data_IF_404200379650
#
_entry.id   IF_404200379650
#
_cell.length_a   1.000
_cell.length_b   1.000
_cell.length_c   1.000
_cell.angle_alpha   90.00
_cell.angle_beta   90.00
_cell.angle_gamma   90.00
#
_symmetry.space_group_name_H-M   'P 1'
#
loop_
_entity.id
_entity.type
_entity.pdbx_description
1 polymer ?
#
# COMPACT_ATOMS: atom_id res chain seq x y z
N UNK A 1 -34.64 28.38 10.91
CA UNK A 1 -35.09 26.81 10.30
C UNK A 1 -34.50 25.44 11.68
N UNK A 2 -35.38 25.23 12.17
CA UNK A 2 -34.55 24.02 12.75
C UNK A 2 -34.37 23.09 11.99
N UNK A 3 -33.29 22.17 12.16
CA UNK A 3 -32.13 21.19 11.65
C UNK A 3 -33.61 20.37 11.02
N UNK A 4 -34.76 19.82 11.58
CA UNK A 4 -35.25 18.82 11.56
C UNK A 4 -36.52 19.35 10.05
N UNK A 5 -36.83 20.21 10.03
CA UNK A 5 -37.36 21.22 9.01
C UNK A 5 -36.46 21.35 7.80
N UNK A 6 -34.91 22.06 7.84
CA UNK A 6 -34.15 21.96 6.96
C UNK A 6 -34.11 20.56 6.17
N UNK A 7 -34.04 19.11 6.98
CA UNK A 7 -33.77 18.19 6.46
C UNK A 7 -34.78 17.42 5.77
N UNK A 8 -36.30 18.24 6.31
CA UNK A 8 -37.39 17.80 5.55
C UNK A 8 -37.27 18.24 4.13
N UNK A 9 -36.99 19.58 3.83
CA UNK A 9 -36.82 20.70 2.58
C UNK A 9 -36.01 20.30 1.68
N UNK A 10 -34.92 19.90 2.08
CA UNK A 10 -33.50 19.07 1.11
C UNK A 10 -33.53 18.07 1.09
N UNK A 11 -34.88 16.79 1.61
CA UNK A 11 -34.29 15.25 1.68
C UNK A 11 -33.59 14.68 0.62
N UNK A 12 -34.10 15.44 -0.45
CA UNK A 12 -33.40 14.23 -2.18
C UNK A 12 -31.97 15.22 -2.05
N UNK A 13 -31.63 15.87 -1.85
CA UNK A 13 -30.43 16.50 -1.93
C UNK A 13 -29.13 15.54 -0.95
N UNK A 14 -29.71 15.71 0.19
CA UNK A 14 -29.23 14.64 1.65
C UNK A 14 -29.06 13.30 1.40
N UNK A 15 -29.73 12.75 0.76
CA UNK A 15 -30.11 11.61 0.37
C UNK A 15 -28.54 10.69 0.00
N UNK A 16 -28.26 11.56 -0.69
CA UNK A 16 -27.12 11.21 -1.65
C UNK A 16 -25.52 11.73 -0.81
N UNK A 17 -26.11 11.99 0.34
CA UNK A 17 -24.40 12.72 0.80
C UNK A 17 -24.21 11.97 2.37
N UNK A 18 -23.55 10.30 1.85
CA UNK A 18 -23.53 9.86 2.82
C UNK A 18 -21.99 10.17 3.96
N UNK A 19 -21.39 9.63 4.57
CA UNK A 19 -20.14 9.75 5.29
C UNK A 19 -19.14 10.15 4.89
N UNK A 20 -18.84 9.58 3.43
CA UNK A 20 -17.67 10.05 2.45
C UNK A 20 -17.84 11.58 1.94
N UNK A 21 -19.46 11.74 1.84
CA UNK A 21 -19.27 12.69 1.24
C UNK A 21 -19.02 13.96 2.31
N UNK A 22 -20.08 14.06 3.53
CA UNK A 22 -19.54 14.94 4.33
C UNK A 22 -18.04 14.96 4.80
N UNK A 23 -17.25 14.10 4.80
CA UNK A 23 -15.69 14.14 4.82
C UNK A 23 -15.35 14.98 3.58
N UNK A 24 -15.45 14.92 2.65
CA UNK A 24 -15.17 15.87 1.27
C UNK A 24 -15.34 17.01 0.78
N UNK A 25 -16.75 17.04 1.80
CA UNK A 25 -17.33 19.11 1.82
C UNK A 25 -16.81 19.59 2.98
N UNK A 26 -16.47 19.14 4.17
CA UNK A 26 -15.39 19.51 4.90
C UNK A 26 -14.02 19.86 4.62
N UNK A 27 -13.45 18.91 3.59
CA UNK A 27 -12.10 19.11 3.50
C UNK A 27 -12.18 20.57 2.19
N UNK A 28 -13.50 20.93 1.72
CA UNK A 28 -13.66 21.63 1.16
C UNK A 28 -13.94 23.43 1.52
N UNK A 29 -15.35 22.93 2.20
CA UNK A 29 -15.97 24.50 2.91
C UNK A 29 -15.18 24.94 3.99
N UNK A 30 -14.33 23.85 4.59
CA UNK A 30 -14.05 24.35 6.22
C UNK A 30 -12.66 24.42 6.24
N UNK A 31 -11.40 24.09 5.41
CA UNK A 31 -10.53 24.42 5.45
C UNK A 31 -9.80 24.99 4.46
N UNK A 32 -9.91 25.61 3.40
CA UNK A 32 -9.74 26.22 2.67
C UNK A 32 -9.14 27.52 2.62
N UNK A 33 -8.30 27.97 3.39
CA UNK A 33 -7.60 29.46 4.04
C UNK A 33 -8.01 30.49 3.23
N UNK A 34 -8.43 30.39 2.25
CA UNK A 34 -8.76 31.91 1.26
C UNK A 34 -9.89 31.56 0.59
N UNK A 35 -10.97 31.90 0.61
CA UNK A 35 -11.88 32.16 -0.30
C UNK A 35 -11.32 33.29 -1.36
N UNK A 36 -12.00 32.99 -2.62
CA UNK A 36 -11.03 33.91 -3.44
C UNK A 36 -12.60 34.09 -4.42
N UNK A 37 -13.84 33.67 -4.01
CA UNK A 37 -15.05 34.30 -4.17
C UNK A 37 -16.24 34.47 -3.24
N UNK A 38 -15.88 35.08 -2.26
CA UNK A 38 -16.76 35.29 -1.17
C UNK A 38 -16.17 35.92 -0.26
N UNK A 39 -16.64 37.32 0.57
CA UNK A 39 -16.78 37.93 1.04
C UNK A 39 -17.42 38.02 2.30
N UNK A 40 -18.52 36.97 2.36
CA UNK A 40 -19.87 36.68 2.93
C UNK A 40 -19.83 36.00 3.77
N UNK A 41 -18.82 34.42 3.53
CA UNK A 41 -18.45 33.28 4.32
C UNK A 41 -17.64 33.78 6.17
N UNK A 42 -18.27 33.26 7.10
CA UNK A 42 -18.02 34.00 8.37
C UNK A 42 -15.84 33.48 7.98
N UNK A 43 -15.12 34.14 8.71
CA UNK A 43 -13.78 33.60 9.35
C UNK A 43 -13.71 32.00 10.04
N UNK A 44 -13.77 31.06 9.50
CA UNK A 44 -13.81 29.85 9.51
C UNK A 44 -12.36 29.63 10.13
N UNK A 45 -12.41 29.09 11.26
CA UNK A 45 -11.14 28.26 12.44
C UNK A 45 -10.01 28.08 11.62
N UNK A 46 -8.76 28.56 12.66
CA UNK A 46 -7.64 28.32 11.94
C UNK A 46 -7.26 27.07 12.50
N UNK A 47 -7.49 25.74 11.98
CA UNK A 47 -7.06 24.80 12.49
C UNK A 47 -5.31 24.24 12.06
N UNK A 48 -4.92 24.49 13.25
CA UNK A 48 -3.18 23.90 13.05
C UNK A 48 -3.18 22.37 13.26
N UNK A 49 -3.97 21.85 13.10
CA UNK A 49 -4.34 20.08 12.98
C UNK A 49 -3.88 19.84 11.20
N UNK A 50 -2.92 18.83 10.67
CA UNK A 50 -3.55 18.07 9.40
C UNK A 50 -4.80 17.17 9.55
N UNK A 51 -4.88 16.64 10.70
CA UNK A 51 -6.11 15.81 10.87
C UNK A 51 -7.41 16.30 10.40
N UNK A 52 -8.14 15.80 9.96
CA UNK A 52 -9.46 16.11 9.96
C UNK A 52 -10.42 15.25 11.42
N UNK A 53 -11.45 16.28 11.77
CA UNK A 53 -12.31 16.07 12.99
C UNK A 53 -13.08 14.35 12.61
N UNK A 54 -13.92 14.32 13.59
CA UNK A 54 -14.66 12.87 13.83
C UNK A 54 -16.23 13.08 12.65
N UNK A 55 -16.40 12.29 12.25
CA UNK A 55 -17.74 12.23 11.53
C UNK A 55 -18.74 13.29 12.09
N UNK A 56 -19.27 13.17 13.14
CA UNK A 56 -20.23 13.36 14.03
C UNK A 56 -19.71 15.08 13.80
N UNK A 57 -18.90 15.51 14.71
CA UNK A 57 -18.15 16.86 14.39
C UNK A 57 -18.70 17.14 12.91
N UNK A 58 -18.29 16.89 11.98
CA UNK A 58 -18.09 16.90 10.58
C UNK A 58 -19.17 17.51 10.21
N UNK A 59 -20.26 16.21 10.35
CA UNK A 59 -21.63 16.63 10.34
C UNK A 59 -22.24 17.97 11.08
N UNK A 60 -21.89 18.24 11.78
CA UNK A 60 -22.27 19.31 13.57
C UNK A 60 -21.99 20.72 12.52
N UNK A 61 -20.57 20.67 12.12
CA UNK A 61 -20.16 22.06 11.57
C UNK A 61 -20.38 22.49 10.05
N UNK A 62 -20.74 21.19 9.49
CA UNK A 62 -21.35 21.15 8.13
C UNK A 62 -22.81 22.23 8.52
N UNK A 63 -23.99 21.88 8.61
CA UNK A 63 -25.11 22.01 9.02
C UNK A 63 -25.14 23.50 10.17
N UNK A 64 -23.83 23.69 10.97
CA UNK A 64 -24.10 25.17 10.99
C UNK A 64 -23.77 25.69 10.47
N UNK A 65 -22.75 25.42 9.49
CA UNK A 65 -22.17 26.26 8.12
C UNK A 65 -23.60 26.39 7.25
N UNK A 66 -24.36 25.43 6.85
CA UNK A 66 -25.62 25.49 5.98
C UNK A 66 -26.32 26.52 6.93
N UNK A 67 -26.54 26.68 8.19
CA UNK A 67 -27.63 27.30 8.73
C UNK A 67 -27.62 28.98 8.51
N UNK A 68 -25.95 29.11 8.50
CA UNK A 68 -25.27 30.63 8.32
C UNK A 68 -25.07 31.02 6.80
N UNK A 69 -25.94 30.40 5.37
CA UNK A 69 -25.31 30.44 4.22
C UNK A 69 -26.84 30.53 3.45
N UNK A 70 -26.82 31.10 2.39
CA UNK A 70 -27.86 30.41 1.39
C UNK A 70 -27.77 29.01 1.06
N UNK A 71 -29.32 28.60 1.75
CA UNK A 71 -29.55 27.63 2.00
C UNK A 71 -29.91 26.66 0.50
N UNK A 72 -29.92 26.96 -0.64
CA UNK A 72 -30.35 26.86 -1.84
C UNK A 72 -29.34 26.72 -2.18
N UNK A 73 -27.92 27.63 -2.24
CA UNK A 73 -26.77 27.59 -2.62
C UNK A 73 -25.98 26.44 -2.42
N UNK A 74 -26.13 26.44 -1.14
CA UNK A 74 -25.24 25.73 0.01
C UNK A 74 -25.45 24.02 -0.23
N UNK A 75 -26.63 23.94 -0.46
CA UNK A 75 -26.87 22.49 -0.76
C UNK A 75 -26.83 21.95 -1.97
N UNK A 76 -26.83 22.87 -2.98
CA UNK A 76 -26.94 22.16 -4.47
C UNK A 76 -25.37 21.95 -4.83
N UNK A 77 -24.37 22.89 -4.09
CA UNK A 77 -23.20 23.21 -4.68
C UNK A 77 -22.40 21.88 -3.37
N UNK A 78 -23.06 21.62 -2.56
CA UNK A 78 -22.82 20.34 -1.51
C UNK A 78 -22.84 18.85 -2.94
N UNK A 79 -23.95 18.77 -3.42
CA UNK A 79 -24.38 17.59 -3.99
C UNK A 79 -23.83 17.65 -5.55
N UNK A 80 -24.07 18.69 -6.19
CA UNK A 80 -22.62 18.69 -7.25
C UNK A 80 -21.26 18.25 -6.83
N UNK A 81 -20.56 18.37 -5.86
CA UNK A 81 -19.41 18.18 -5.50
C UNK A 81 -19.60 16.73 -5.26
N UNK A 82 -20.17 16.04 -4.09
CA UNK A 82 -20.51 14.89 -3.88
C UNK A 82 -20.23 14.12 -5.28
N UNK A 83 -21.52 14.76 -6.43
CA UNK A 83 -21.94 13.41 -7.69
C UNK A 83 -20.77 13.61 -8.31
N UNK A 84 -20.12 14.51 -8.52
CA UNK A 84 -18.66 14.92 -9.47
C UNK A 84 -17.51 14.67 -8.64
N UNK A 85 -17.38 14.04 -8.27
CA UNK A 85 -15.98 13.78 -6.99
C UNK A 85 -15.73 12.18 -6.59
N UNK A 86 -16.82 11.90 -5.69
CA UNK A 86 -16.49 10.73 -4.98
C UNK A 86 -17.17 9.30 -5.71
N UNK A 87 -15.89 8.47 -5.85
CA UNK A 87 -16.04 7.52 -6.91
C UNK A 87 -17.04 6.43 -6.44
N UNK A 88 -17.83 5.90 -6.84
CA UNK A 88 -19.29 5.09 -7.02
C UNK A 88 -18.46 3.85 -6.40
N UNK A 89 -19.13 3.40 -5.20
CA UNK A 89 -18.84 1.96 -4.58
C UNK A 89 -18.87 0.95 -5.38
N UNK A 90 -19.33 0.63 -6.29
CA UNK A 90 -19.19 -0.79 -7.49
C UNK A 90 -17.85 -0.46 -7.82
N UNK A 91 -16.73 0.50 -8.27
CA UNK A 91 -15.87 1.07 -9.06
C UNK A 91 -14.82 0.63 -7.74
N UNK A 92 -15.08 0.47 -6.15
CA UNK A 92 -14.05 0.06 -5.15
C UNK A 92 -14.17 -1.36 -4.54
N UNK A 93 -14.84 -1.90 -5.46
CA UNK A 93 -15.61 -3.10 -4.79
C UNK A 93 -14.02 -4.45 -4.72
N UNK A 94 -13.29 -4.29 -5.73
CA UNK A 94 -12.38 -4.96 -6.20
C UNK A 94 -10.97 -4.56 -4.90
N UNK A 95 -11.33 -3.47 -4.60
CA UNK A 95 -10.85 -3.25 -2.97
C UNK A 95 -10.86 -3.79 -1.96
N UNK A 96 -10.19 -5.23 -1.29
CA UNK A 96 -10.83 -5.31 -0.02
C UNK A 96 -9.99 -4.54 0.61
N UNK A 97 -10.95 -4.13 2.16
CA UNK A 97 -10.55 -3.26 3.06
C UNK A 97 -9.26 -4.26 4.22
N UNK A 98 -9.11 -5.71 4.06
CA UNK A 98 -8.29 -6.22 5.03
C UNK A 98 -6.98 -6.34 3.91
N UNK A 99 -7.10 -6.46 2.48
CA UNK A 99 -5.76 -6.62 1.68
C UNK A 99 -4.62 -5.31 2.27
N UNK A 100 -4.31 -5.74 3.14
CA UNK A 100 -3.00 -4.90 3.63
C UNK A 100 -2.10 -4.03 2.57
N UNK A 101 -1.48 -5.37 2.03
CA UNK A 101 -0.32 -5.01 0.43
C UNK A 101 -1.23 -4.47 -0.44
N UNK A 102 -2.38 -4.99 -0.82
CA UNK A 102 -2.87 -3.83 -1.76
C UNK A 102 -3.08 -2.41 -1.65
N UNK A 103 -3.39 -2.17 -0.41
CA UNK A 103 -3.89 -0.96 0.12
C UNK A 103 -2.45 -0.02 0.14
N UNK A 104 -1.00 -0.79 0.47
CA UNK A 104 0.18 0.22 0.39
C UNK A 104 0.24 0.34 -0.83
N UNK A 105 0.14 -0.40 -2.29
CA UNK A 105 -0.19 -0.38 -3.22
C UNK A 105 -0.24 0.97 -3.43
N UNK A 106 -1.74 0.93 -3.56
CA UNK A 106 -2.75 1.55 -3.86
C UNK A 106 -1.88 2.90 -3.21
N UNK A 107 -2.13 3.06 -2.02
CA UNK A 107 -1.55 4.26 -1.16
C UNK A 107 0.06 5.06 -1.85
N UNK A 108 0.64 3.76 -2.30
CA UNK A 108 2.03 4.78 -3.22
C UNK A 108 1.41 5.33 -4.17
N UNK A 109 0.56 4.24 -5.06
CA UNK A 109 0.02 4.77 -6.23
C UNK A 109 -0.38 6.19 -6.37
N UNK A 110 -1.18 6.78 -5.73
CA UNK A 110 -1.57 7.92 -5.04
C UNK A 110 -0.62 9.01 -4.86
N UNK A 111 0.28 8.90 -3.84
CA UNK A 111 1.23 9.40 -3.66
C UNK A 111 2.06 10.05 -4.84
N UNK A 112 2.37 8.93 -5.34
CA UNK A 112 3.12 8.82 -7.15
C UNK A 112 2.09 10.15 -8.39
N UNK A 113 1.02 9.75 -7.81
CA UNK A 113 -0.06 10.95 -8.79
C UNK A 113 0.55 12.05 -9.05
N UNK A 114 0.98 12.53 -10.53
CA UNK A 114 1.64 13.39 -10.52
C UNK A 114 -0.19 15.02 -10.05
N UNK A 115 0.22 15.49 -9.33
CA UNK A 115 -0.73 16.56 -8.95
C UNK A 115 -0.63 17.78 -10.06
N UNK A 116 -1.44 17.76 -11.07
CA UNK A 116 -0.72 19.22 -11.75
C UNK A 116 -2.71 20.37 -11.75
N UNK A 117 -2.12 21.32 -11.35
CA UNK A 117 -3.14 22.13 -11.47
C UNK A 117 -4.05 22.23 -10.87
N UNK A 118 -4.95 23.47 -10.37
CA UNK A 118 -6.56 23.43 -10.06
C UNK A 118 -7.50 22.46 -10.62
N UNK A 119 -8.04 21.72 -10.13
CA UNK A 119 -8.98 20.29 -10.85
C UNK A 119 -10.59 21.49 -11.08
N UNK A 120 -10.76 21.57 -12.45
CA UNK A 120 -11.94 22.13 -13.48
C UNK A 120 -12.44 21.15 -13.17
N UNK A 121 -14.15 21.16 -12.26
CA UNK A 121 -14.85 20.14 -12.24
C UNK A 121 -15.72 20.58 -12.90
N UNK A 122 -15.95 19.32 -14.52
CA UNK A 122 -17.00 19.94 -15.29
C UNK A 122 -18.44 19.77 -14.71
N UNK A 123 -19.05 20.49 -15.23
CA UNK A 123 -20.69 20.61 -14.29
C UNK A 123 -21.51 20.06 -15.55
N UNK A 124 -21.97 19.35 -16.34
CA UNK A 124 -22.85 18.22 -16.71
C UNK A 124 -24.08 18.99 -16.61
N UNK A 125 -24.78 19.40 -15.67
CA UNK A 125 -26.05 19.90 -14.97
C UNK A 125 -25.75 21.70 -15.12
N UNK A 126 -26.16 22.03 -16.63
CA UNK A 126 -26.02 23.55 -16.72
C UNK A 126 -27.29 24.35 -15.49
N UNK A 127 -28.16 23.85 -15.07
CA UNK A 127 -28.97 24.36 -14.30
C UNK A 127 -28.60 24.60 -13.15
N UNK A 128 -27.63 23.82 -12.65
CA UNK A 128 -26.90 23.60 -11.20
C UNK A 128 -25.62 24.77 -11.01
N UNK A 129 -25.33 24.65 -12.58
CA UNK A 129 -24.21 25.81 -12.59
C UNK A 129 -24.77 27.77 -12.86
N UNK A 130 -26.02 27.13 -13.35
CA UNK A 130 -26.52 28.84 -13.45
C UNK A 130 -27.01 29.08 -12.17
N UNK A 131 -27.67 28.32 -11.21
CA UNK A 131 -27.86 28.79 -9.77
C UNK A 131 -26.86 28.99 -8.82
N UNK A 132 -25.52 28.37 -9.20
CA UNK A 132 -24.74 28.81 -8.41
C UNK A 132 -23.62 29.51 -8.82
N UNK A 133 -24.00 30.14 -10.09
CA UNK A 133 -23.43 31.31 -10.78
C UNK A 133 -24.64 32.21 -11.77
N UNK A 134 -25.43 33.06 -10.42
CA UNK A 134 -26.60 33.91 -10.97
C UNK A 134 -25.86 34.74 -12.08
N UNK A 135 -24.77 35.64 -11.59
CA UNK A 135 -23.56 37.05 -12.21
C UNK A 135 -23.26 36.25 -13.57
N UNK A 136 -24.03 36.66 -14.95
CA UNK A 136 -23.21 35.79 -15.87
C UNK A 136 -22.04 37.28 -16.68
N UNK A 137 -21.94 37.86 -15.85
CA UNK A 137 -20.07 38.58 -15.96
C UNK A 137 -18.64 37.51 -15.89
N UNK A 138 -18.13 36.63 -17.00
CA UNK A 138 -17.21 36.11 -17.08
C UNK A 138 -15.67 37.27 -16.65
N UNK A 139 -15.44 36.68 -15.72
CA UNK A 139 -14.09 37.51 -15.05
C UNK A 139 -13.25 37.75 -16.04
N UNK A 140 -12.92 39.11 -16.19
CA UNK A 140 -12.46 39.56 -17.47
C UNK A 140 -10.75 38.99 -17.53
N UNK A 141 -10.16 37.86 -16.28
CA UNK A 141 -8.71 37.34 -16.43
C UNK A 141 -9.22 35.85 -16.89
N UNK A 142 -10.02 35.09 -17.06
CA UNK A 142 -9.89 33.44 -17.46
C UNK A 142 -11.16 33.55 -18.26
N UNK A 143 -11.07 33.49 -19.81
CA UNK A 143 -11.87 33.01 -20.87
C UNK A 143 -10.96 31.68 -21.05
N UNK A 144 -12.31 30.44 -19.99
CA UNK A 144 -12.15 29.27 -20.58
C UNK A 144 -13.27 28.80 -21.39
N UNK A 145 -12.74 28.16 -22.53
CA UNK A 145 -13.51 27.48 -23.77
C UNK A 145 -15.07 27.16 -22.69
N UNK A 146 -16.27 27.74 -22.80
CA UNK A 146 -17.45 27.34 -22.34
C UNK A 146 -17.83 27.16 -20.73
N UNK A 147 -18.86 28.14 -20.43
CA UNK A 147 -19.33 28.05 -19.30
C UNK A 147 -19.90 26.77 -18.32
N UNK A 148 -18.96 25.76 -18.17
CA UNK A 148 -19.36 24.49 -17.55
C UNK A 148 -18.30 23.93 -16.76
N UNK A 149 -17.57 24.72 -16.02
CA UNK A 149 -16.49 24.55 -14.89
C UNK A 149 -16.24 25.00 -14.24
N UNK A 150 -16.29 24.81 -12.85
CA UNK A 150 -16.03 25.78 -11.56
C UNK A 150 -14.76 25.15 -11.25
N UNK A 151 -13.71 26.23 -10.92
CA UNK A 151 -12.22 25.68 -10.34
C UNK A 151 -12.68 25.48 -8.85
N UNK A 152 -11.97 24.30 -8.48
CA UNK A 152 -11.61 24.04 -6.94
C UNK A 152 -10.24 23.18 -6.90
N UNK A 153 -10.40 24.48 -5.52
CA UNK A 153 -8.87 23.91 -4.71
C UNK A 153 -9.28 23.34 -3.40
N UNK A 154 -8.40 21.87 -3.38
CA UNK A 154 -8.55 21.41 -2.33
C UNK A 154 -6.97 21.52 -1.56
N UNK A 155 -7.38 21.39 -0.41
CA UNK A 155 -6.43 21.61 0.79
C UNK A 155 -5.58 20.11 0.72
N UNK A 156 -4.44 20.17 -0.12
CA UNK A 156 -3.92 18.99 -0.11
C UNK A 156 -2.92 18.21 1.38
N UNK A 157 -3.11 18.94 2.45
CA UNK A 157 -2.54 18.58 3.30
C UNK A 157 -3.39 18.10 4.80
N UNK A 158 -4.59 17.81 4.30
CA UNK A 158 -5.53 17.03 5.58
C UNK A 158 -5.36 15.80 4.80
N UNK A 159 -5.42 15.15 6.32
CA UNK A 159 -5.26 13.91 6.24
C UNK A 159 -6.63 12.71 6.90
N UNK A 160 -6.76 11.56 6.59
CA UNK A 160 -7.74 11.01 7.85
C UNK A 160 -6.71 9.85 8.51
N UNK A 161 -6.89 10.15 9.78
CA UNK A 161 -6.11 9.03 10.66
C UNK A 161 -7.73 8.03 11.18
N UNK A 162 -7.76 7.38 10.34
CA UNK A 162 -8.25 6.16 10.56
C UNK A 162 -7.24 5.34 10.93
N UNK A 163 -7.94 3.98 11.53
CA UNK A 163 -7.23 3.01 12.24
C UNK A 163 -7.28 2.04 10.81
N UNK A 164 -8.46 2.04 9.91
CA UNK A 164 -8.52 1.34 8.67
C UNK A 164 -7.43 2.39 7.23
N UNK A 165 -6.45 1.32 7.02
CA UNK A 165 -5.71 1.90 5.67
C UNK A 165 -6.81 1.68 4.98
N UNK A 166 -7.89 1.07 4.29
CA UNK A 166 -8.77 1.59 3.83
C UNK A 166 -9.80 2.76 3.19
N UNK A 167 -10.01 3.11 4.79
CA UNK A 167 -10.59 4.55 5.06
C UNK A 167 -9.73 5.57 4.60
N UNK A 168 -8.30 5.64 5.05
CA UNK A 168 -7.16 6.36 4.38
C UNK A 168 -7.39 6.31 3.36
N UNK A 169 -7.16 5.04 2.54
CA UNK A 169 -6.74 5.22 0.85
C UNK A 169 -8.32 6.49 0.37
N UNK A 170 -9.53 5.47 0.76
CA UNK A 170 -10.53 6.00 -0.08
C UNK A 170 -10.59 7.78 0.53
N UNK A 171 -10.46 8.31 1.71
CA UNK A 171 -10.48 9.52 1.68
C UNK A 171 -9.23 10.48 0.82
N UNK A 172 -7.87 9.71 0.66
CA UNK A 172 -7.16 10.12 -0.16
C UNK A 172 -7.22 10.09 -1.69
N UNK A 173 -8.08 9.07 -2.03
CA UNK A 173 -8.51 8.71 -3.56
C UNK A 173 -9.67 10.25 -4.11
N UNK A 174 -10.53 10.32 -3.03
CA UNK A 174 -11.58 11.38 -2.95
C UNK A 174 -11.29 12.73 -3.09
N UNK A 175 -10.36 12.69 -1.88
CA UNK A 175 -9.83 14.52 -2.14
C UNK A 175 -8.88 14.43 -3.44
N UNK A 176 -8.47 13.37 -4.15
CA UNK A 176 -7.23 13.70 -5.01
C UNK A 176 -8.17 14.57 -6.03
N UNK A 177 -7.21 15.96 -6.84
CA UNK A 177 -7.66 16.94 -7.31
C UNK A 177 -7.60 16.95 -8.76
N UNK A 178 -8.58 15.54 -9.20
CA UNK A 178 -8.64 14.86 -10.45
C UNK A 178 -10.58 15.39 -10.87
N UNK A 179 -10.47 15.03 -12.02
CA UNK A 179 -12.44 14.89 -12.25
C UNK A 179 -12.90 13.46 -11.75
N UNK A 180 -13.84 13.34 -11.56
CA UNK A 180 -14.46 11.80 -11.23
C UNK A 180 -13.58 10.80 -12.61
N UNK A 181 -14.39 11.27 -13.65
CA UNK A 181 -13.35 10.03 -14.90
C UNK A 181 -11.89 9.73 -15.09
N UNK A 182 -10.97 10.47 -14.26
CA UNK A 182 -9.70 10.39 -14.37
C UNK A 182 -9.34 9.81 -13.24
N UNK A 183 -10.23 9.73 -12.25
CA UNK A 183 -9.83 8.92 -10.69
C UNK A 183 -10.49 7.35 -11.52
N UNK A 184 -11.49 7.53 -12.23
CA UNK A 184 -12.06 6.09 -12.68
C UNK A 184 -11.33 5.38 -13.81
N UNK A 185 -10.68 5.93 -14.37
CA UNK A 185 -9.53 5.71 -15.12
C UNK A 185 -8.29 5.19 -14.39
N UNK A 186 -7.81 5.95 -13.39
CA UNK A 186 -6.60 5.54 -12.98
C UNK A 186 -6.83 4.22 -12.14
N UNK A 187 -8.28 4.31 -11.12
CA UNK A 187 -8.51 3.07 -10.54
C UNK A 187 -8.31 1.32 -11.73
N UNK A 188 -9.14 2.07 -12.91
CA UNK A 188 -8.74 0.72 -13.62
C UNK A 188 -7.65 0.00 -14.20
N UNK A 189 -6.89 1.39 -14.48
CA UNK A 189 -5.53 1.17 -14.87
C UNK A 189 -4.96 0.26 -13.73
N UNK A 190 -5.05 0.66 -12.58
CA UNK A 190 -4.34 0.28 -11.45
C UNK A 190 -5.28 -1.15 -10.54
N UNK A 191 -6.12 -1.61 -11.02
CA UNK A 191 -6.70 -2.57 -10.97
C UNK A 191 -6.51 -3.83 -12.34
N UNK A 192 -6.19 -3.57 -13.35
CA UNK A 192 -5.27 -3.81 -14.64
C UNK A 192 -4.10 -4.41 -13.77
N UNK A 193 -3.20 -3.15 -13.56
CA UNK A 193 -1.81 -3.91 -13.09
C UNK A 193 -1.39 -4.84 -11.93
N UNK A 194 -2.63 -4.23 -11.08
CA UNK A 194 -2.38 -5.49 -9.95
C UNK A 194 -3.02 -6.55 -9.89
N UNK A 195 -3.76 -6.84 -11.17
CA UNK A 195 -3.96 -8.51 -11.16
C UNK A 195 -2.93 -9.00 -12.29
N UNK A 196 -2.03 -8.34 -13.18
CA UNK A 196 -1.54 -8.81 -13.97
C UNK A 196 0.20 -9.06 -13.57
N UNK A 197 -0.09 -8.34 -12.27
CA UNK A 197 1.60 -8.91 -11.15
C UNK A 197 1.65 -9.97 -10.62
N UNK A 198 2.33 -10.85 -11.42
CA UNK A 198 2.59 -12.37 -10.84
C UNK A 198 3.22 -12.58 -9.79
N UNK A 199 4.37 -11.68 -9.57
CA UNK A 199 5.65 -11.79 -8.59
C UNK A 199 5.00 -11.63 -7.09
N UNK A 200 3.62 -11.04 -6.87
CA UNK A 200 3.10 -11.27 -5.67
C UNK A 200 2.55 -12.67 -5.02
N UNK A 201 2.14 -13.24 -6.31
CA UNK A 201 1.79 -14.40 -5.61
C UNK A 201 3.03 -16.02 -5.49
N UNK A 202 4.07 -14.83 -5.90
CA UNK A 202 5.40 -15.75 -6.05
C UNK A 202 5.83 -15.66 -4.72
N UNK A 203 5.99 -14.20 -4.29
CA UNK A 203 6.20 -13.78 -2.94
C UNK A 203 5.33 -14.53 -1.67
N UNK A 204 4.10 -14.46 -2.08
CA UNK A 204 3.13 -14.72 -1.22
C UNK A 204 3.20 -16.62 -0.92
N UNK A 205 3.88 -17.53 -1.72
CA UNK A 205 4.04 -18.72 -2.31
C UNK A 205 5.14 -18.96 -1.09
N UNK A 206 5.90 -18.12 -1.34
CA UNK A 206 7.68 -18.44 -0.71
C UNK A 206 7.88 -18.35 0.79
N UNK A 207 6.31 -17.72 1.27
CA UNK A 207 6.44 -16.82 2.70
C UNK A 207 5.35 -17.78 3.28
N UNK A 208 5.35 -18.47 4.11
CA UNK A 208 4.52 -19.34 4.81
C UNK A 208 3.99 -18.50 5.82
N UNK A 209 2.52 -18.33 6.55
CA UNK A 209 2.18 -17.29 7.48
C UNK A 209 2.45 -18.30 8.96
N UNK A 210 2.58 -19.48 8.64
CA UNK A 210 2.40 -20.74 9.70
C UNK A 210 4.47 -20.56 10.34
N UNK A 211 5.25 -19.91 9.53
CA UNK A 211 6.85 -20.30 9.79
C UNK A 211 7.21 -19.11 10.60
N UNK A 212 7.28 -18.67 11.46
CA UNK A 212 7.03 -17.86 12.78
C UNK A 212 8.73 -17.57 12.81
N UNK A 213 9.18 -18.70 12.54
CA UNK A 213 10.99 -18.33 12.64
C UNK A 213 11.58 -17.53 11.25
N UNK A 214 11.10 -18.29 9.87
CA UNK A 214 11.40 -17.81 8.76
C UNK A 214 10.87 -15.94 8.77
N UNK A 215 9.79 -15.38 9.08
CA UNK A 215 9.34 -14.43 9.15
C UNK A 215 10.12 -12.98 10.31
N UNK A 216 10.45 -13.93 11.53
CA UNK A 216 11.68 -13.58 12.05
C UNK A 216 12.50 -13.19 11.68
N UNK A 217 13.21 -14.20 11.09
CA UNK A 217 14.57 -13.91 10.34
C UNK A 217 14.74 -12.83 9.11
N UNK A 218 13.36 -12.92 8.90
CA UNK A 218 13.33 -12.06 7.33
C UNK A 218 13.10 -10.90 7.87
N UNK A 219 12.74 -10.33 8.92
CA UNK A 219 12.14 -9.08 9.33
C UNK A 219 13.49 -8.24 10.36
N UNK A 220 14.31 -9.41 10.70
CA UNK A 220 15.67 -9.05 11.29
C UNK A 220 16.58 -8.51 10.04
N UNK A 221 16.74 -9.83 9.21
CA UNK A 221 17.48 -9.67 7.97
C UNK A 221 17.11 -8.29 7.04
N UNK A 222 15.86 -7.38 7.18
CA UNK A 222 15.59 -6.38 6.42
C UNK A 222 15.93 -5.28 7.17
N UNK A 223 15.83 -4.85 8.64
CA UNK A 223 16.12 -4.15 9.43
C UNK A 223 17.94 -4.17 9.64
N UNK A 224 18.79 -5.30 9.49
CA UNK A 224 19.92 -5.43 9.76
C UNK A 224 20.45 -4.95 8.31
N UNK A 225 20.20 -5.16 7.31
CA UNK A 225 20.54 -4.64 5.74
C UNK A 225 18.94 -4.03 4.94
N UNK A 226 18.94 -2.91 5.36
CA UNK A 226 17.50 -2.22 4.41
C UNK A 226 18.06 -1.90 2.78
N UNK A 227 17.58 -2.19 2.13
CA UNK A 227 17.47 -1.77 0.84
C UNK A 227 17.97 -1.15 0.17
N UNK A 228 18.93 -0.62 -0.13
CA UNK A 228 19.62 0.85 -0.27
C UNK A 228 18.41 2.00 -1.18
N UNK A 229 18.04 1.16 -1.88
CA UNK A 229 16.59 2.12 -2.35
C UNK A 229 15.37 1.44 -1.91
N UNK A 230 15.12 1.52 -0.34
CA UNK A 230 13.79 1.68 0.13
C UNK A 230 13.39 2.79 0.08
N UNK A 231 12.00 2.95 -0.13
CA UNK A 231 11.40 4.16 -0.02
C UNK A 231 11.23 3.95 1.65
N UNK A 232 12.22 4.71 1.96
CA UNK A 232 11.66 5.31 4.38
C UNK A 232 10.61 6.11 4.36
N UNK A 233 10.40 6.48 3.19
CA UNK A 233 8.64 7.52 3.49
C UNK A 233 8.11 6.57 3.70
N UNK A 234 7.90 6.88 5.16
CA UNK A 234 6.31 6.18 6.22
C UNK A 234 5.72 5.63 4.84
N UNK A 235 5.57 4.70 4.42
CA UNK A 235 4.33 3.89 4.38
C UNK A 235 3.87 3.91 5.44
N UNK A 236 2.88 4.77 5.94
CA UNK A 236 1.93 5.13 7.52
C UNK A 236 0.32 3.69 6.72
N UNK A 237 0.97 2.32 6.44
CA UNK A 237 0.40 1.57 7.17
C UNK A 237 0.17 1.81 8.72
N UNK A 238 -0.58 2.06 9.32
CA UNK A 238 -1.03 2.20 11.46
C UNK A 238 -0.26 0.84 11.42
N UNK A 239 0.93 0.79 12.17
CA UNK A 239 1.86 -0.66 12.67
C UNK A 239 0.53 -0.97 13.80
N UNK A 240 -0.43 -0.66 13.83
CA UNK A 240 -0.90 -1.08 15.00
C UNK A 240 -2.01 -2.28 14.58
N UNK A 241 -2.26 -2.23 13.01
CA UNK A 241 -3.36 -3.44 12.25
C UNK A 241 -2.48 -4.83 11.32
N UNK A 242 -1.24 -4.41 11.49
CA UNK A 242 -0.40 -5.20 10.69
C UNK A 242 -0.08 -6.62 11.46
N UNK A 243 -0.13 -7.78 11.30
CA UNK A 243 0.88 -9.07 11.47
C UNK A 243 1.98 -9.30 11.02
N UNK A 244 3.03 -9.53 11.87
CA UNK A 244 4.18 -9.65 10.85
C UNK A 244 4.50 -10.25 9.64
N UNK A 245 3.44 -11.37 9.06
CA UNK A 245 3.46 -12.02 8.05
C UNK A 245 3.12 -10.87 7.10
N UNK A 246 2.18 -9.93 7.34
CA UNK A 246 1.76 -8.80 6.09
C UNK A 246 2.62 -8.06 6.51
N UNK A 247 3.48 -7.85 7.88
CA UNK A 247 4.54 -6.68 7.75
C UNK A 247 5.41 -7.08 6.65
N UNK A 248 6.44 -8.08 6.84
CA UNK A 248 7.10 -8.72 5.89
C UNK A 248 6.35 -8.84 4.58
N UNK A 249 5.30 -8.71 4.48
CA UNK A 249 5.05 -9.00 2.92
C UNK A 249 5.05 -7.21 2.13
N UNK A 250 4.53 -6.72 2.92
CA UNK A 250 4.58 -5.34 2.85
C UNK A 250 6.23 -4.44 2.28
N UNK A 251 6.64 -5.01 3.97
CA UNK A 251 8.51 -4.35 3.27
C UNK A 251 9.43 -5.05 2.11
N UNK A 252 8.64 -6.19 1.42
CA UNK A 252 9.01 -6.83 0.37
C UNK A 252 8.12 -6.43 -0.97
N UNK A 253 6.86 -5.93 -0.77
CA UNK A 253 6.28 -5.55 -1.91
C UNK A 253 6.56 -4.15 -2.70
N UNK A 254 6.50 -4.50 -4.12
CA UNK A 254 7.11 -3.29 -5.07
C UNK A 254 6.68 -2.11 -4.10
N UNK A 255 5.60 -1.89 -3.62
CA UNK A 255 5.57 -0.26 -2.70
C UNK A 255 7.02 0.17 -2.17
N UNK A 256 8.00 -0.73 -1.63
CA UNK A 256 8.82 -0.59 -0.92
C UNK A 256 10.30 -0.22 -1.79
N UNK A 257 10.18 -0.74 -2.55
CA UNK A 257 11.48 -0.43 -3.73
C UNK A 257 11.32 0.35 -4.90
N UNK A 258 12.37 1.28 -5.22
CA UNK A 258 12.57 2.15 -6.83
C UNK A 258 12.13 1.79 -8.08
N UNK A 259 12.29 0.09 -7.73
CA UNK A 259 12.62 -0.35 -9.41
C UNK A 259 12.25 -1.79 -8.78
N UNK A 260 11.69 -2.61 -10.06
CA UNK A 260 11.55 -4.11 -9.60
C UNK A 260 13.05 -4.86 -9.68
N UNK A 261 13.58 -4.66 -10.34
CA UNK A 261 14.83 -4.97 -10.41
C UNK A 261 16.13 -5.52 -9.66
N UNK A 262 15.54 -3.80 -8.42
CA UNK A 262 16.22 -4.03 -7.53
C UNK A 262 15.44 -4.64 -6.59
N UNK A 263 14.54 -4.92 -6.31
CA UNK A 263 13.69 -5.48 -5.47
C UNK A 263 13.89 -7.38 -5.68
N UNK A 264 13.90 -7.55 -6.96
CA UNK A 264 13.86 -9.17 -6.85
C UNK A 264 16.02 -9.25 -6.82
N UNK A 265 16.30 -8.42 -7.12
CA UNK A 265 18.10 -8.96 -6.21
C UNK A 265 18.30 -8.90 -5.08
N UNK A 266 17.37 -7.96 -4.46
CA UNK A 266 17.48 -8.37 -3.04
C UNK A 266 16.43 -9.65 -2.39
N UNK A 267 14.96 -9.67 -2.95
CA UNK A 267 14.50 -10.70 -1.97
C UNK A 267 15.42 -12.23 -2.47
N UNK A 268 15.99 -12.35 -4.07
CA UNK A 268 16.82 -12.93 -4.35
C UNK A 268 18.02 -13.12 -3.44
N UNK A 269 19.10 -12.18 -2.80
CA UNK A 269 20.05 -12.41 -2.26
C UNK A 269 19.43 -13.21 -0.76
N UNK A 270 18.32 -12.08 -0.10
CA UNK A 270 17.63 -12.97 0.86
C UNK A 270 17.55 -13.92 0.76
N UNK A 271 16.83 -14.65 -0.07
CA UNK A 271 16.51 -16.34 0.13
C UNK A 271 17.52 -17.25 0.11
N UNK A 272 18.86 -16.64 -0.70
CA UNK A 272 20.08 -17.88 -0.26
C UNK A 272 20.25 -17.67 0.61
N UNK A 273 20.62 -16.04 1.14
CA UNK A 273 21.11 -15.98 2.97
C UNK A 273 20.27 -17.04 3.77
N UNK A 274 19.05 -17.12 3.51
CA UNK A 274 17.74 -17.97 4.40
C UNK A 274 18.46 -19.55 3.97
N UNK A 275 18.30 -19.93 2.88
CA UNK A 275 18.50 -21.27 2.76
C UNK A 275 20.31 -21.96 3.20
N UNK A 276 20.87 -20.50 3.17
CA UNK A 276 22.18 -20.65 3.77
C UNK A 276 22.35 -21.33 5.43
N UNK A 277 21.42 -20.13 5.52
CA UNK A 277 21.37 -20.17 7.74
C UNK A 277 20.43 -21.85 7.74
N UNK A 278 19.33 -22.14 7.05
CA UNK A 278 18.37 -23.21 7.29
C UNK A 278 19.71 -24.49 7.20
N UNK A 279 20.24 -24.53 6.29
CA UNK A 279 21.35 -25.38 5.75
C UNK A 279 22.43 -25.41 7.19
N UNK A 280 22.86 -24.70 7.65
CA UNK A 280 23.25 -24.60 8.69
C UNK A 280 22.75 -24.88 10.13
N UNK A 281 21.54 -24.83 10.24
CA UNK A 281 20.50 -24.76 11.54
C UNK A 281 20.06 -26.59 11.27
N UNK A 282 19.91 -26.92 10.27
CA UNK A 282 19.67 -28.45 10.29
C UNK A 282 20.71 -29.38 10.36
N UNK A 283 21.71 -28.84 10.94
CA UNK A 283 22.89 -29.88 11.26
C UNK A 283 23.14 -30.64 10.16
N UNK A 284 23.38 -29.99 8.62
CA UNK A 284 23.50 -30.84 7.61
C UNK A 284 24.90 -29.93 7.65
N UNK A 285 25.34 -29.07 8.13
CA UNK A 285 26.96 -28.59 7.98
C UNK A 285 27.38 -29.84 9.39
N UNK A 286 27.85 -31.30 9.34
CA UNK A 286 28.32 -32.00 9.76
C UNK A 286 29.34 -31.48 9.55
N UNK A 287 30.86 -30.76 10.28
CA UNK A 287 32.09 -30.15 9.37
C UNK A 287 32.95 -31.32 9.13
N UNK A 288 33.27 -31.01 7.72
CA UNK A 288 33.81 -32.22 7.13
C UNK A 288 35.22 -32.20 7.74
N UNK A 289 35.37 -33.88 8.68
CA UNK A 289 36.59 -34.13 9.43
C UNK A 289 37.49 -34.01 8.23
N UNK A 290 38.26 -33.20 8.68
CA UNK A 290 39.42 -32.39 7.73
C UNK A 290 40.51 -33.80 7.53
N UNK A 291 40.85 -34.41 7.35
CA UNK A 291 41.84 -35.79 7.26
C UNK A 291 43.10 -35.37 6.32
N UNK A 292 44.32 -34.57 6.93
CA UNK A 292 45.40 -34.38 6.09
C UNK A 292 45.79 -35.41 5.16
N UNK A 293 45.78 -35.70 3.88
CA UNK A 293 46.25 -36.69 3.10
C UNK A 293 47.37 -35.95 2.12
N UNK A 294 48.63 -37.15 2.34
CA UNK A 294 49.44 -36.77 1.01
C UNK A 294 48.88 -36.66 -0.27
N UNK A 295 49.74 -35.95 -0.94
CA UNK A 295 49.62 -35.25 -2.58
C UNK A 295 49.25 -36.50 -2.99
N UNK A 296 49.71 -38.11 -2.81
CA UNK A 296 49.84 -38.82 -3.37
C UNK A 296 48.69 -39.73 -3.36
N UNK A 297 48.53 -39.84 -2.32
CA UNK A 297 47.00 -40.58 -1.43
C UNK A 297 45.56 -39.65 -2.05
N UNK A 298 45.89 -38.24 -2.13
CA UNK A 298 44.87 -37.35 -2.73
C UNK A 298 44.66 -37.85 -4.29
N UNK A 299 45.54 -37.72 -5.29
CA UNK A 299 45.74 -38.52 -6.26
C UNK A 299 44.95 -39.85 -6.54
N UNK A 300 45.09 -40.62 -6.09
CA UNK A 300 44.83 -42.39 -5.85
C UNK A 300 43.35 -42.26 -5.50
N UNK A 301 43.14 -41.75 -4.83
CA UNK A 301 41.40 -40.99 -4.38
C UNK A 301 40.83 -40.73 -5.20
N UNK A 302 41.31 -39.79 -5.77
CA UNK A 302 40.93 -39.04 -7.45
C UNK A 302 40.27 -40.31 -8.13
N UNK A 303 41.52 -40.95 -8.67
CA UNK A 303 41.30 -42.20 -9.47
C UNK A 303 40.31 -43.30 -9.31
N UNK A 304 40.22 -43.05 -7.76
CA UNK A 304 39.40 -44.24 -8.32
C UNK A 304 37.97 -43.88 -7.54
N UNK A 305 37.82 -42.68 -7.12
CA UNK A 305 36.50 -42.15 -7.18
C UNK A 305 35.80 -42.28 -8.66
N UNK A 306 36.62 -41.31 -9.85
CA UNK A 306 36.18 -41.90 -10.96
C UNK A 306 36.18 -43.57 -11.41
N UNK A 307 36.88 -43.95 -11.30
CA UNK A 307 36.63 -45.64 -11.82
C UNK A 307 35.70 -46.00 -10.81
N UNK A 308 35.24 -45.78 -9.87
CA UNK A 308 34.19 -46.57 -8.84
C UNK A 308 33.04 -45.33 -9.38
N UNK A 309 32.64 -44.43 -9.51
CA UNK A 309 31.75 -43.18 -10.22
C UNK A 309 31.30 -42.55 -9.13
N UNK A 310 31.94 -42.48 -8.17
CA UNK A 310 31.97 -41.78 -6.19
C UNK A 310 32.24 -40.98 -6.38
N UNK A 311 31.94 -39.99 -5.17
CA UNK A 311 32.63 -38.80 -4.30
C UNK A 311 33.65 -39.22 -3.76
N UNK A 312 34.92 -38.62 -3.41
CA UNK A 312 36.04 -38.75 -2.70
C UNK A 312 35.62 -39.43 -1.36
N UNK A 313 34.65 -38.42 -0.62
CA UNK A 313 34.66 -39.09 0.63
C UNK A 313 33.72 -40.44 0.81
N UNK A 314 33.05 -40.69 -0.20
CA UNK A 314 32.27 -42.09 0.05
C UNK A 314 33.43 -43.33 -0.23
N UNK A 315 33.84 -42.76 -1.38
CA UNK A 315 35.39 -44.18 -1.03
C UNK A 315 36.11 -44.07 0.27
N UNK A 316 36.47 -42.63 0.36
CA UNK A 316 36.86 -42.78 2.26
C UNK A 316 36.16 -44.05 2.90
N UNK A 317 34.98 -43.51 3.24
CA UNK A 317 34.24 -43.91 4.02
C UNK A 317 34.13 -45.55 3.82
N UNK A 318 33.90 -46.23 2.61
CA UNK A 318 33.79 -47.78 1.57
C UNK A 318 35.00 -48.40 2.24
N UNK A 319 36.33 -47.48 1.91
CA UNK A 319 37.50 -48.24 2.23
C UNK A 319 37.94 -48.27 3.93
N UNK A 320 37.04 -47.40 4.78
CA UNK A 320 37.21 -47.71 6.12
C UNK A 320 36.54 -48.16 6.97
N UNK A 321 35.04 -48.73 6.52
CA UNK A 321 34.55 -49.94 6.52
C UNK A 321 34.82 -51.12 5.93
N UNK A 322 35.35 -51.38 4.96
CA UNK A 322 36.08 -52.74 4.56
C UNK A 322 37.14 -52.64 5.56
N UNK A 323 38.41 -52.05 5.78
CA UNK A 323 39.31 -52.84 6.62
C UNK A 323 39.14 -52.97 7.87
N UNK A 324 37.95 -52.00 8.38
CA UNK A 324 37.38 -52.64 9.78
C UNK A 324 37.03 -53.56 9.74
N UNK A 325 36.31 -53.74 8.96
CA UNK A 325 35.37 -55.12 8.79
C UNK A 325 36.31 -56.07 8.92
N UNK A 326 37.13 -56.09 7.96
CA UNK A 326 38.29 -57.03 7.92
C UNK A 326 39.20 -57.18 8.97
N UNK A 327 39.41 -56.51 9.18
CA UNK A 327 40.54 -56.47 10.61
C UNK A 327 39.75 -56.43 11.81
N UNK A 328 39.15 -55.64 12.06
CA UNK A 328 38.59 -55.28 13.25
C UNK A 328 37.10 -56.52 13.86
N UNK A 329 37.11 -57.36 12.95
CA UNK A 329 35.63 -58.41 13.10
C UNK A 329 36.44 -60.09 13.08
N UNK A 330 35.77 -61.12 13.69
CA UNK A 330 36.22 -61.76 13.82
C UNK A 330 34.83 -62.91 14.35
N UNK A 331 34.74 -63.90 13.28
CA UNK A 331 33.10 -64.47 13.61
C UNK A 331 32.06 -63.33 13.71
N UNK A 332 31.82 -62.56 13.34
CA UNK A 332 31.05 -61.46 13.78
C UNK A 332 31.20 -60.82 14.98
N UNK A 333 31.95 -60.47 15.32
CA UNK A 333 32.20 -59.55 16.87
C UNK A 333 33.72 -59.01 16.91
N UNK A 334 33.40 -58.21 17.31
CA UNK A 334 34.54 -56.70 17.05
C UNK A 334 36.04 -57.71 18.38
N UNK A 335 37.05 -57.47 17.35
CA UNK A 335 37.89 -58.11 18.26
C UNK A 335 38.87 -57.21 19.20
N UNK A 336 38.37 -56.19 19.30
CA UNK A 336 38.57 -54.81 20.59
C UNK A 336 37.36 -53.88 21.25
N UNK A 337 36.83 -55.19 22.25
CA UNK A 337 36.43 -54.42 23.50
C UNK A 337 37.03 -54.38 24.44
#
# INVERSE_FOLDING_TARGET
MYIEEIQRKYKEYFKDIDDRGYELLWTYFLYTPQNMYNSAHPSFINYSSTLIPSIDKIKTEYFEAFKNSDHDTYIQTSHLLVKNRLVPKKELEWIHANDNLLLSWLIRKIKDYPRITPSLIKIENKEIYNKIHPDKNPSPFITFPKNDYIAFNISESLTKQSNSNYENFIYDLDKLNISLDEKIIFLLTLKKEWFKNEEKYKLKKWLDKNDQKKLEWINEYINKKPPINMFRDEIVISANNVDLYESVLIKLGEPSFNSMDARELYIEKMKKSWFQKKFRDDGKTKKPHHLPLTKTTVTQLQKLARIKNMKEHQIIELLVDEAFHNEAMSNGKEIFE
#
